data_IF_943744203433
#
_entry.id   IF_943744203433
#
_cell.length_a   1.000
_cell.length_b   1.000
_cell.length_c   1.000
_cell.angle_alpha   90.00
_cell.angle_beta   90.00
_cell.angle_gamma   90.00
#
_symmetry.space_group_name_H-M   'P 1'
#
loop_
_entity.id
_entity.type
_entity.pdbx_description
1 polymer ?
#
# COMPACT_ATOMS: atom_id res chain seq x y z
N UNK A 1 13.18 12.40 0.43
CA UNK A 1 11.95 12.29 -0.14
C UNK A 1 11.63 10.85 0.22
N UNK A 2 9.93 11.37 1.54
CA UNK A 2 9.60 10.21 2.01
C UNK A 2 8.49 9.94 0.98
N UNK A 3 8.68 8.94 0.22
CA UNK A 3 7.24 8.62 -0.47
C UNK A 3 6.35 8.04 0.72
N UNK A 4 5.54 8.91 0.72
CA UNK A 4 3.97 8.33 1.12
C UNK A 4 3.22 6.96 0.59
N UNK A 5 3.63 5.79 0.90
CA UNK A 5 2.72 4.55 0.85
C UNK A 5 1.14 4.76 0.18
N UNK A 6 1.13 4.62 -0.93
CA UNK A 6 -0.38 4.59 -1.65
C UNK A 6 -1.27 3.70 -0.83
N UNK A 7 -2.50 3.75 -1.43
CA UNK A 7 -3.56 2.95 -0.53
C UNK A 7 -3.63 1.94 -1.03
N UNK A 8 -3.83 1.24 0.48
CA UNK A 8 -3.29 -0.33 0.09
C UNK A 8 -4.76 -1.07 0.18
N UNK A 9 -5.16 -1.60 -0.79
CA UNK A 9 -6.45 -2.64 -1.07
C UNK A 9 -5.85 -4.22 -0.10
N UNK A 10 -6.74 -4.68 0.75
CA UNK A 10 -6.35 -5.91 1.27
C UNK A 10 -8.28 -6.34 1.37
N UNK A 11 -7.86 -8.20 1.63
CA UNK A 11 -8.80 -8.57 2.34
C UNK A 11 -9.37 -8.59 3.45
N UNK A 12 -10.31 -8.99 3.88
CA UNK A 12 -10.73 -9.42 5.84
C UNK A 12 -10.92 -10.50 5.27
N UNK A 13 -10.36 -11.16 6.83
CA UNK A 13 -9.94 -12.12 7.43
C UNK A 13 -8.69 -13.36 6.40
N UNK A 14 -8.42 -12.54 5.82
CA UNK A 14 -6.60 -12.96 5.19
C UNK A 14 -5.80 -12.04 6.16
N UNK A 15 -4.68 -13.03 6.85
CA UNK A 15 -3.30 -12.05 7.05
C UNK A 15 -2.98 -11.24 6.29
N UNK A 16 -2.50 -9.53 6.85
CA UNK A 16 -2.26 -9.21 6.18
C UNK A 16 -0.59 -8.84 6.99
N UNK A 17 0.33 -8.25 5.33
CA UNK A 17 1.58 -7.90 6.19
C UNK A 17 1.81 -6.95 5.19
N UNK A 18 1.91 -5.56 5.96
CA UNK A 18 2.25 -4.04 5.22
C UNK A 18 3.67 -3.61 5.76
N UNK A 19 4.49 -4.11 4.94
CA UNK A 19 5.95 -3.27 5.54
C UNK A 19 5.97 -1.72 5.37
N UNK A 20 6.33 -0.90 6.76
CA UNK A 20 6.37 0.00 6.83
C UNK A 20 7.70 1.01 5.99
N UNK A 21 7.53 1.84 5.65
CA UNK A 21 9.11 2.49 5.05
C UNK A 21 9.86 2.36 6.31
N UNK A 22 11.47 2.31 5.84
CA UNK A 22 12.52 2.65 7.25
C UNK A 22 12.29 3.63 7.37
N UNK A 23 12.47 4.11 8.82
CA UNK A 23 12.64 5.45 9.43
C UNK A 23 14.30 5.62 9.70
N UNK A 24 15.29 5.87 9.23
CA UNK A 24 16.40 6.14 9.07
C UNK A 24 16.53 7.15 9.58
N UNK A 25 17.55 7.18 10.95
CA UNK A 25 17.80 8.40 11.52
C UNK A 25 19.53 8.88 10.51
N UNK A 26 19.66 10.09 10.34
CA UNK A 26 21.04 9.99 9.56
C UNK A 26 22.20 10.11 10.94
N UNK A 27 21.91 10.87 11.97
CA UNK A 27 22.77 10.84 13.06
C UNK A 27 22.92 9.37 14.07
N UNK A 28 22.20 8.77 13.41
CA UNK A 28 22.25 7.07 14.36
C UNK A 28 21.21 7.34 15.31
N UNK A 29 20.48 7.86 15.76
CA UNK A 29 20.01 8.09 17.19
C UNK A 29 19.00 7.09 16.76
N UNK A 30 18.34 6.37 18.03
CA UNK A 30 16.72 5.45 17.87
C UNK A 30 15.81 6.13 17.71
N UNK A 31 15.34 5.96 16.56
CA UNK A 31 13.76 6.12 16.02
C UNK A 31 12.64 5.74 16.96
N UNK A 32 11.82 6.22 17.19
CA UNK A 32 10.26 5.84 17.89
C UNK A 32 9.25 6.11 16.56
N UNK A 33 8.92 4.89 16.40
CA UNK A 33 8.20 4.45 15.23
C UNK A 33 6.42 3.96 16.24
N UNK A 34 5.49 4.90 16.05
CA UNK A 34 4.43 4.88 16.43
C UNK A 34 3.33 4.41 15.33
N UNK A 35 2.53 3.33 15.35
CA UNK A 35 1.25 3.25 14.38
C UNK A 35 -0.16 3.41 14.81
N UNK A 36 -0.87 4.29 14.54
CA UNK A 36 -2.16 4.64 14.73
C UNK A 36 -3.40 4.35 13.91
N UNK A 37 -4.64 4.30 14.24
CA UNK A 37 -5.62 4.11 13.03
C UNK A 37 -5.52 2.71 12.58
N UNK A 38 -4.72 1.87 13.35
CA UNK A 38 -4.93 0.52 12.67
C UNK A 38 -6.45 -0.43 13.28
N UNK A 39 -7.04 -1.29 12.10
CA UNK A 39 -8.29 -1.72 12.33
C UNK A 39 -7.95 -2.95 13.36
N UNK A 40 -9.34 -3.21 13.86
CA UNK A 40 -9.61 -5.02 15.15
C UNK A 40 -9.27 -5.65 14.16
N UNK A 41 -7.49 -6.72 14.90
CA UNK A 41 -6.96 -7.24 14.71
C UNK A 41 -5.54 -7.07 13.91
N UNK A 42 -5.58 -6.39 13.27
CA UNK A 42 -3.90 -5.17 12.82
C UNK A 42 -2.74 -5.16 14.10
N UNK A 43 -1.74 -5.35 13.90
CA UNK A 43 -0.71 -5.03 15.20
C UNK A 43 0.48 -4.55 14.35
N UNK A 44 1.46 -3.83 14.92
CA UNK A 44 2.39 -2.88 14.63
C UNK A 44 3.73 -4.15 14.99
N UNK A 45 4.21 -4.43 14.14
CA UNK A 45 5.91 -4.90 15.12
C UNK A 45 6.54 -4.01 14.54
N UNK A 46 7.18 -3.49 16.09
CA UNK A 46 8.32 -2.96 15.56
C UNK A 46 10.09 -3.12 15.46
N UNK A 47 10.19 -4.91 15.84
CA UNK A 47 11.19 -5.31 14.87
C UNK A 47 11.19 -5.27 13.42
N UNK A 48 10.28 -5.54 12.74
CA UNK A 48 10.21 -6.06 11.74
C UNK A 48 10.16 -4.89 10.71
N UNK A 49 9.35 -3.73 11.81
CA UNK A 49 8.70 -2.45 10.94
C UNK A 49 7.56 -2.89 10.22
N UNK A 50 6.37 -4.04 10.54
CA UNK A 50 5.47 -4.43 9.95
C UNK A 50 4.42 -4.09 10.78
N UNK A 51 2.95 -3.81 10.06
CA UNK A 51 1.80 -3.87 10.36
C UNK A 51 1.50 -5.55 9.56
N UNK A 52 1.52 -5.97 10.69
CA UNK A 52 0.56 -7.76 10.77
C UNK A 52 -0.38 -8.24 11.31
N UNK A 53 -0.98 -9.09 10.97
CA UNK A 53 -2.19 -9.23 11.49
C UNK A 53 -3.23 -9.90 10.28
N UNK A 54 -4.58 -10.49 11.43
CA UNK A 54 -5.27 -10.64 10.34
C UNK A 54 -7.04 -9.78 10.63
N UNK A 55 -7.25 -8.87 9.72
CA UNK A 55 -8.14 -8.21 10.09
C UNK A 55 -9.38 -8.70 10.37
N UNK A 56 -10.04 -8.25 11.64
CA UNK A 56 -11.56 -8.97 12.07
C UNK A 56 -12.55 -8.32 11.00
N UNK A 57 -13.46 -9.55 10.50
CA UNK A 57 -14.81 -9.48 9.67
C UNK A 57 -15.58 -8.33 9.73
N UNK A 58 -15.33 -7.55 10.96
CA UNK A 58 -15.90 -6.41 11.32
C UNK A 58 -15.35 -4.96 10.80
N UNK A 59 -14.31 -5.11 10.31
CA UNK A 59 -13.69 -4.61 9.99
C UNK A 59 -13.20 -3.60 8.48
N UNK A 60 -14.41 -3.97 7.83
CA UNK A 60 -14.87 -3.51 6.64
C UNK A 60 -15.06 -1.85 6.65
N UNK A 61 -14.29 -1.70 5.22
CA UNK A 61 -14.35 -0.67 4.77
C UNK A 61 -12.36 0.46 4.95
N UNK A 62 -12.52 1.78 4.64
CA UNK A 62 -11.43 2.84 4.78
C UNK A 62 -10.83 3.10 5.81
N UNK A 63 -9.41 2.45 6.08
CA UNK A 63 -8.89 3.03 7.67
C UNK A 63 -7.27 3.90 6.88
N UNK A 64 -7.60 4.90 7.63
CA UNK A 64 -6.54 5.95 7.77
C UNK A 64 -5.66 5.60 8.58
N UNK A 65 -4.22 4.87 8.01
CA UNK A 65 -3.07 4.31 8.92
C UNK A 65 -2.56 5.44 9.01
N UNK A 66 -2.02 6.25 10.21
CA UNK A 66 -0.85 7.12 10.59
C UNK A 66 0.31 6.86 10.98
N UNK A 67 1.32 6.78 10.52
CA UNK A 67 2.56 6.23 11.32
C UNK A 67 3.56 7.28 11.70
N UNK A 68 4.20 7.47 12.51
CA UNK A 68 4.85 8.56 12.91
C UNK A 68 6.07 8.25 13.23
N UNK A 69 7.24 8.61 13.00
CA UNK A 69 8.63 8.36 13.10
C UNK A 69 8.71 9.82 14.51
N UNK A 70 9.40 9.64 15.49
CA UNK A 70 10.23 10.57 16.48
C UNK A 70 11.45 10.24 16.72
N UNK A 71 12.71 11.21 16.67
CA UNK A 71 13.73 10.58 17.20
C UNK A 71 14.03 11.62 18.75
N UNK A 72 15.14 11.24 19.31
CA UNK A 72 15.48 11.90 20.54
C UNK A 72 15.46 12.92 20.58
N UNK A 73 15.99 13.72 19.35
CA UNK A 73 16.30 15.15 19.32
C UNK A 73 14.84 15.92 19.52
N UNK A 74 13.42 15.04 19.17
CA UNK A 74 12.72 16.15 19.66
C UNK A 74 11.69 16.14 17.62
N UNK A 75 12.40 15.76 16.15
CA UNK A 75 11.84 15.98 14.97
C UNK A 75 10.92 14.83 14.87
N UNK A 76 9.92 15.01 13.96
CA UNK A 76 8.57 14.33 14.23
C UNK A 76 8.77 14.24 12.60
N UNK A 77 8.47 12.74 12.11
CA UNK A 77 7.75 12.52 10.87
C UNK A 77 6.77 11.89 10.63
N UNK A 78 5.41 12.80 10.26
CA UNK A 78 4.17 11.59 10.49
C UNK A 78 4.09 10.94 8.52
N UNK A 79 3.66 10.12 8.47
CA UNK A 79 2.60 9.61 7.11
C UNK A 79 2.00 8.89 7.28
N UNK A 80 1.12 8.68 6.14
CA UNK A 80 -0.48 8.22 6.30
C UNK A 80 -0.15 7.90 5.07
N UNK A 81 -1.22 6.51 5.07
CA UNK A 81 -1.98 6.14 3.95
C UNK A 81 -2.53 5.17 4.19
N UNK A 82 -4.19 5.00 3.30
CA UNK A 82 -5.34 4.23 3.36
C UNK A 82 -5.02 2.89 3.13
N UNK A 83 -6.11 1.96 4.11
CA UNK A 83 -5.95 0.56 4.28
C UNK A 83 -7.62 0.11 4.39
N UNK A 84 -7.57 -0.37 3.04
CA UNK A 84 -9.20 -0.09 2.40
C UNK A 84 -8.97 -2.14 2.77
N UNK A 85 -10.32 -2.61 3.41
CA UNK A 85 -10.66 -3.91 3.73
C UNK A 85 -11.50 -4.37 3.56
N UNK A 86 -11.43 -5.52 2.24
CA UNK A 86 -13.06 -5.46 1.44
C UNK A 86 -13.49 -6.93 1.72
N UNK A 87 -14.37 -7.70 0.99
CA UNK A 87 -14.66 -8.38 1.12
C UNK A 87 -13.88 -9.16 -0.53
N UNK A 88 -13.68 -10.63 -0.54
CA UNK A 88 -13.20 -11.29 -1.85
C UNK A 88 -13.50 -10.87 -3.18
N UNK A 89 -15.13 -10.37 -3.44
CA UNK A 89 -15.28 -9.87 -4.36
C UNK A 89 -15.15 -8.78 -4.97
N UNK A 90 -15.58 -8.01 -3.27
CA UNK A 90 -15.43 -6.63 -3.81
C UNK A 90 -13.73 -5.79 -3.99
N UNK A 91 -13.03 -6.44 -3.46
CA UNK A 91 -11.12 -6.86 -3.44
C UNK A 91 -10.89 -7.03 -5.43
N UNK A 92 -11.69 -8.22 -5.49
CA UNK A 92 -11.42 -8.39 -6.56
C UNK A 92 -12.09 -6.98 -8.25
N UNK A 93 -13.43 -7.15 -7.65
CA UNK A 93 -13.53 -5.68 -8.44
C UNK A 93 -12.99 -4.69 -8.82
N UNK A 94 -12.68 -4.15 -7.16
CA UNK A 94 -11.60 -2.81 -6.89
C UNK A 94 -9.78 -2.84 -7.83
N UNK A 95 -9.66 -4.24 -7.55
CA UNK A 95 -8.20 -4.72 -8.17
C UNK A 95 -8.68 -4.98 -9.69
N UNK A 96 -9.42 -5.11 -10.40
CA UNK A 96 -9.66 -5.49 -11.77
C UNK A 96 -9.78 -3.95 -12.26
N UNK A 97 -10.69 -2.93 -11.44
CA UNK A 97 -10.97 -1.60 -11.61
C UNK A 97 -9.62 -1.05 -11.88
N UNK A 98 -8.68 -1.07 -11.33
CA UNK A 98 -7.20 -0.50 -11.17
C UNK A 98 -6.16 -0.50 -12.08
N UNK A 99 -6.52 -2.30 -12.77
CA UNK A 99 -5.60 -2.64 -13.38
C UNK A 99 -6.46 -1.93 -15.06
N UNK A 100 -7.63 -1.85 -14.90
CA UNK A 100 -8.34 -1.76 -16.21
C UNK A 100 -7.97 -0.06 -16.53
N UNK A 101 -8.08 0.70 -15.31
CA UNK A 101 -7.36 1.99 -15.31
C UNK A 101 -5.94 2.14 -15.97
N UNK A 102 -5.45 1.22 -15.21
CA UNK A 102 -3.59 1.61 -16.02
C UNK A 102 -3.95 1.21 -17.18
N UNK A 103 -4.45 -0.23 -17.98
CA UNK A 103 -4.53 -0.13 -19.38
C UNK A 103 -4.96 0.74 -20.43
N UNK A 104 -5.92 1.68 -19.86
CA UNK A 104 -6.26 3.01 -20.24
C UNK A 104 -5.56 3.84 -20.41
N UNK A 105 -4.89 4.22 -19.02
CA UNK A 105 -4.04 5.50 -18.90
C UNK A 105 -2.77 4.63 -19.98
N UNK A 106 -2.43 3.93 -20.05
CA UNK A 106 -0.70 3.12 -21.03
C UNK A 106 -1.60 3.43 -22.49
N UNK A 107 -2.80 3.10 -22.62
CA UNK A 107 -2.80 3.07 -24.08
C UNK A 107 -3.20 4.49 -24.65
N UNK A 108 -3.70 5.68 -24.02
CA UNK A 108 -3.75 6.73 -23.91
C UNK A 108 -2.60 7.20 -23.99
N UNK A 109 -1.69 7.11 -23.09
CA UNK A 109 -0.46 7.71 -23.33
C UNK A 109 0.43 7.21 -24.84
N UNK A 110 0.57 5.73 -24.95
CA UNK A 110 1.06 5.06 -25.94
C UNK A 110 0.27 5.44 -27.12
N UNK A 111 -1.04 6.50 -27.19
CA UNK A 111 -1.39 6.86 -28.51
C UNK A 111 -0.59 8.35 -28.88
N UNK A 112 -0.35 8.56 -28.15
CA UNK A 112 0.56 10.30 -27.94
C UNK A 112 2.11 10.50 -28.11
N UNK A 113 2.77 9.14 -28.19
CA UNK A 113 4.06 9.25 -28.21
C UNK A 113 4.45 7.69 -28.18
N UNK A 114 5.28 7.68 -29.91
CA UNK A 114 5.22 6.28 -30.41
C UNK A 114 6.50 5.78 -29.65
N UNK A 115 7.60 6.72 -29.09
CA UNK A 115 8.60 5.73 -28.73
C UNK A 115 8.59 5.23 -27.74
N UNK A 116 7.14 5.58 -26.69
CA UNK A 116 7.03 4.88 -25.56
C UNK A 116 6.15 3.23 -25.46
N UNK A 117 6.25 2.38 -26.74
CA UNK A 117 5.87 1.37 -27.23
C UNK A 117 6.19 0.06 -26.60
N UNK A 118 7.37 -0.17 -26.52
CA UNK A 118 8.17 -1.22 -25.35
C UNK A 118 8.29 -0.99 -23.73
N UNK A 119 8.28 -0.09 -23.64
CA UNK A 119 7.73 0.31 -22.24
C UNK A 119 6.24 -0.04 -21.45
N UNK A 120 5.33 0.29 -22.69
CA UNK A 120 3.91 0.11 -22.73
C UNK A 120 3.44 -1.46 -22.21
N UNK A 121 4.24 -2.07 -23.14
CA UNK A 121 4.06 -3.77 -23.80
C UNK A 121 4.36 -4.66 -22.53
N UNK A 122 5.72 -3.94 -21.48
CA UNK A 122 6.15 -4.15 -20.33
C UNK A 122 5.47 -3.88 -19.37
N UNK A 123 4.73 -2.54 -19.07
CA UNK A 123 3.65 -1.92 -17.79
C UNK A 123 2.61 -2.91 -18.34
N UNK A 124 1.67 -3.09 -19.52
CA UNK A 124 0.24 -3.66 -19.92
C UNK A 124 0.89 -5.60 -19.24
N UNK A 125 1.42 -5.94 -19.19
CA UNK A 125 2.65 -7.09 -19.28
C UNK A 125 2.43 -7.58 -17.76
N UNK A 126 2.72 -6.81 -16.83
CA UNK A 126 2.39 -6.58 -15.17
C UNK A 126 1.40 -6.68 -14.95
N UNK A 127 0.42 -5.48 -15.53
CA UNK A 127 -0.81 -4.96 -15.31
C UNK A 127 -1.94 -6.92 -15.32
N UNK A 128 -1.76 -7.51 -16.32
CA UNK A 128 -2.64 -8.14 -17.19
C UNK A 128 -1.42 -9.60 -16.10
N UNK A 129 -0.62 -9.63 -15.37
CA UNK A 129 -0.17 -10.32 -14.53
C UNK A 129 -0.59 -10.87 -13.04
N UNK A 130 -0.88 -9.18 -13.13
CA UNK A 130 -1.31 -9.24 -11.70
C UNK A 130 -3.31 -9.41 -11.53
N UNK A 131 -3.88 -9.06 -12.80
CA UNK A 131 -5.21 -10.12 -13.18
C UNK A 131 -5.18 -10.95 -13.39
N UNK A 132 -4.19 -12.13 -13.59
CA UNK A 132 -3.74 -13.60 -13.53
C UNK A 132 -4.12 -13.97 -12.51
N UNK A 133 -3.01 -13.64 -11.49
CA UNK A 133 -2.85 -13.88 -9.92
C UNK A 133 -4.58 -14.10 -9.20
N UNK A 134 -5.60 -12.84 -9.49
CA UNK A 134 -6.61 -12.81 -9.23
C UNK A 134 -7.74 -14.31 -9.55
N UNK A 135 -7.32 -14.90 -10.07
CA UNK A 135 -8.25 -16.11 -10.78
C UNK A 135 -7.75 -17.49 -10.54
#
# INVERSE_FOLDING_TARGET
>A
MTTALPTQLREIGKPVFIQLPEFADIEGDNVRVSVKGLPAGLRFNRNTNQIQGTPAADAKGDFAIEVQARDNRGNRVSERFTLSLLDKDTLAAEQAAQATAWQVALQSTALTQPDMLPLAETNIKLASTLQSQLN
#
